data_IF_451237424032
#
_entry.id   IF_451237424032
#
_cell.length_a   1.000
_cell.length_b   1.000
_cell.length_c   1.000
_cell.angle_alpha   90.00
_cell.angle_beta   90.00
_cell.angle_gamma   90.00
#
_symmetry.space_group_name_H-M   'P 1'
#
loop_
_entity.id
_entity.type
_entity.pdbx_description
1 polymer ?
#
# COMPACT_ATOMS: atom_id res chain seq x y z
N UNK A 1 15.88 -13.90 -15.90
CA UNK A 1 16.31 -13.26 -14.01
C UNK A 1 15.16 -12.69 -13.45
N UNK A 2 14.49 -12.94 -12.16
CA UNK A 2 13.23 -12.10 -11.82
C UNK A 2 13.84 -10.61 -11.25
N UNK A 3 13.02 -9.64 -12.07
CA UNK A 3 13.52 -8.23 -11.97
C UNK A 3 12.81 -7.53 -10.78
N UNK A 4 11.37 -8.15 -10.27
CA UNK A 4 10.79 -7.53 -9.25
C UNK A 4 9.82 -8.50 -8.88
N UNK A 5 9.29 -8.33 -7.80
CA UNK A 5 8.35 -8.89 -6.50
C UNK A 5 7.19 -8.22 -6.73
N UNK A 6 5.63 -8.91 -6.42
CA UNK A 6 4.23 -8.72 -6.34
C UNK A 6 4.10 -9.56 -4.94
N UNK A 7 3.42 -9.22 -3.86
CA UNK A 7 2.93 -9.50 -2.79
C UNK A 7 1.51 -9.04 -2.54
N UNK A 8 0.77 -10.22 -2.52
CA UNK A 8 -0.77 -10.15 -2.07
C UNK A 8 -0.35 -10.62 -0.60
N UNK A 9 -1.33 -10.11 0.17
CA UNK A 9 -1.41 -10.39 1.64
C UNK A 9 -3.13 -10.39 1.72
N UNK A 10 -3.32 -11.24 2.54
CA UNK A 10 -4.46 -11.47 3.67
C UNK A 10 -4.61 -10.81 4.05
N UNK A 11 -5.33 -9.37 4.69
CA UNK A 11 -5.38 -8.79 5.99
C UNK A 11 -6.28 -9.21 6.94
N UNK A 12 -6.71 -10.39 6.93
CA UNK A 12 -7.57 -10.60 7.55
C UNK A 12 -9.50 -9.83 7.40
N UNK A 13 -10.29 -9.67 8.59
CA UNK A 13 -11.36 -9.02 8.38
C UNK A 13 -11.29 -8.89 10.13
N UNK A 14 -12.44 -9.18 10.52
CA UNK A 14 -12.00 -8.50 12.26
C UNK A 14 -11.28 -8.71 13.28
N UNK A 15 -10.98 -8.22 13.97
CA UNK A 15 -10.26 -8.26 15.42
C UNK A 15 -10.70 -9.73 15.91
N UNK A 16 -9.67 -10.27 16.08
CA UNK A 16 -10.57 -11.85 16.89
C UNK A 16 -9.64 -11.86 17.98
N UNK A 17 -9.44 -10.44 19.11
CA UNK A 17 -8.95 -10.45 20.43
C UNK A 17 -9.95 -9.48 21.16
N UNK A 18 -10.79 -9.89 22.31
CA UNK A 18 -11.62 -9.24 22.63
C UNK A 18 -11.97 -8.34 23.07
N UNK A 19 -10.74 -7.45 23.57
CA UNK A 19 -10.76 -5.77 23.59
C UNK A 19 -10.20 -4.90 22.76
N UNK A 20 -10.12 -5.43 21.60
CA UNK A 20 -9.68 -5.12 20.43
C UNK A 20 -10.66 -4.89 19.32
N UNK A 21 -11.39 -3.53 19.37
CA UNK A 21 -12.57 -3.64 18.04
C UNK A 21 -12.01 -3.32 17.08
N UNK A 22 -13.01 -3.58 15.96
CA UNK A 22 -12.58 -3.40 14.42
C UNK A 22 -12.36 -4.14 13.88
N UNK A 23 -11.38 -3.97 12.76
CA UNK A 23 -10.69 -4.74 11.65
C UNK A 23 -9.22 -5.71 12.15
N UNK A 24 -9.28 -6.47 11.98
CA UNK A 24 -7.66 -7.77 11.35
C UNK A 24 -6.59 -6.80 11.59
N UNK A 25 -5.52 -7.83 11.20
CA UNK A 25 -4.52 -7.46 11.64
C UNK A 25 -3.74 -8.86 10.29
N UNK A 26 -2.74 -8.52 9.37
CA UNK A 26 -1.75 -9.90 8.71
C UNK A 26 -1.09 -10.10 10.04
N UNK A 27 -1.42 -11.28 9.91
CA UNK A 27 -1.20 -12.39 10.94
C UNK A 27 0.84 -12.18 10.89
N UNK A 28 1.47 -12.46 12.28
CA UNK A 28 2.29 -13.05 12.71
C UNK A 28 3.05 -13.30 11.50
N UNK A 29 2.64 -15.11 11.68
CA UNK A 29 2.47 -16.63 10.15
C UNK A 29 3.09 -15.43 8.91
N UNK A 30 2.19 -14.49 8.65
CA UNK A 30 2.17 -14.06 7.05
C UNK A 30 3.33 -13.25 7.48
N UNK A 31 3.64 -12.04 8.14
CA UNK A 31 4.95 -12.00 8.54
C UNK A 31 5.86 -12.71 8.04
N UNK A 32 6.35 -13.58 8.87
CA UNK A 32 7.46 -14.67 9.48
C UNK A 32 7.43 -14.91 7.29
N UNK A 33 6.53 -15.56 6.46
CA UNK A 33 6.22 -15.94 5.25
C UNK A 33 7.03 -14.94 4.55
N UNK A 34 6.26 -13.99 4.74
CA UNK A 34 7.46 -12.71 3.45
C UNK A 34 8.27 -11.83 4.23
N UNK A 35 8.67 -12.54 5.32
CA UNK A 35 10.56 -12.11 5.57
C UNK A 35 11.69 -13.28 5.34
N UNK A 36 11.05 -14.52 5.14
CA UNK A 36 11.21 -15.80 4.20
C UNK A 36 11.27 -15.82 3.06
N UNK A 37 10.42 -15.34 2.09
CA UNK A 37 10.25 -14.96 1.34
C UNK A 37 11.51 -13.78 0.31
N UNK A 38 11.26 -12.36 1.26
CA UNK A 38 12.06 -11.46 1.19
C UNK A 38 13.48 -11.60 0.81
N UNK A 39 13.63 -12.77 2.04
CA UNK A 39 15.46 -12.64 2.03
C UNK A 39 15.80 -14.17 0.97
N UNK A 40 14.47 -14.69 0.84
CA UNK A 40 15.08 -16.09 -0.50
C UNK A 40 15.88 -15.27 -1.64
N UNK A 41 14.43 -13.89 -2.04
CA UNK A 41 15.21 -13.55 -3.39
C UNK A 41 16.25 -12.39 -3.32
N UNK A 42 16.39 -11.99 -2.33
CA UNK A 42 17.22 -11.01 -1.88
C UNK A 42 18.76 -12.24 -2.02
N UNK A 43 19.29 -13.36 -1.56
CA UNK A 43 20.06 -14.08 -1.77
C UNK A 43 20.40 -14.63 -2.94
N UNK A 44 18.88 -14.82 -4.03
CA UNK A 44 19.41 -15.51 -5.32
C UNK A 44 20.18 -13.99 -6.08
N UNK A 45 19.33 -12.53 -5.88
CA UNK A 45 20.10 -11.55 -6.51
C UNK A 45 20.99 -10.78 -5.75
N UNK A 46 21.95 -11.77 -5.47
CA UNK A 46 23.87 -11.38 -5.30
C UNK A 46 23.54 -10.05 -4.12
N UNK A 47 22.28 -10.72 -3.02
CA UNK A 47 22.33 -10.05 -1.83
C UNK A 47 21.93 -8.57 -1.57
N UNK A 48 21.12 -8.24 -2.60
CA UNK A 48 20.10 -7.13 -3.27
C UNK A 48 18.82 -7.14 -3.51
N UNK A 49 18.51 -6.50 -2.60
CA UNK A 49 16.96 -6.64 -2.30
C UNK A 49 16.22 -5.95 -3.76
N UNK A 50 15.23 -7.25 -4.43
CA UNK A 50 14.55 -6.91 -5.66
C UNK A 50 13.49 -5.68 -5.26
N UNK A 51 13.12 -4.76 -6.00
CA UNK A 51 11.83 -4.26 -5.87
C UNK A 51 10.79 -4.92 -6.06
N UNK A 52 10.37 -4.22 -5.18
CA UNK A 52 8.62 -5.02 -4.74
C UNK A 52 7.37 -4.32 -4.29
N UNK A 53 6.37 -4.92 -4.62
CA UNK A 53 4.93 -4.20 -4.47
C UNK A 53 4.36 -4.97 -3.59
N UNK A 54 3.15 -4.47 -2.63
CA UNK A 54 2.55 -5.32 -1.86
C UNK A 54 0.90 -4.43 -2.33
N UNK A 55 0.04 -5.31 -1.75
CA UNK A 55 -1.13 -5.17 -1.89
C UNK A 55 -2.23 -6.16 -1.22
N UNK A 56 -2.92 -5.51 0.05
CA UNK A 56 -3.82 -6.17 0.76
C UNK A 56 -5.47 -5.16 0.46
N UNK A 57 -6.47 -5.63 1.08
CA UNK A 57 -7.44 -4.95 1.48
C UNK A 57 -7.65 -4.27 2.66
N UNK A 58 -7.40 -4.34 3.62
CA UNK A 58 -7.48 -3.34 4.84
C UNK A 58 -6.39 -2.78 5.00
N UNK A 59 -6.10 -1.52 5.22
CA UNK A 59 -4.87 -0.49 5.39
C UNK A 59 -4.27 -0.62 6.46
N UNK A 60 -2.88 -0.66 6.66
CA UNK A 60 -2.10 -1.10 7.87
C UNK A 60 -2.39 0.67 8.73
N UNK A 61 -2.17 0.18 9.87
CA UNK A 61 -2.12 1.48 10.78
C UNK A 61 -1.53 2.53 10.26
N UNK A 62 -0.07 2.26 9.84
CA UNK A 62 0.33 3.47 9.23
C UNK A 62 0.53 4.64 7.89
N UNK A 63 -0.96 3.93 7.36
CA UNK A 63 -1.78 4.93 6.74
C UNK A 63 -2.01 6.11 6.93
N UNK A 64 -2.49 5.79 8.32
CA UNK A 64 -3.46 7.15 8.90
C UNK A 64 -2.33 7.75 9.75
N UNK A 65 -1.40 7.43 10.39
CA UNK A 65 0.10 7.96 10.59
C UNK A 65 0.51 8.92 9.79
N UNK A 66 0.87 8.40 8.18
CA UNK A 66 1.29 9.03 7.57
C UNK A 66 1.08 9.95 6.65
N UNK A 67 -0.55 9.75 6.85
CA UNK A 67 -1.88 10.84 6.16
C UNK A 67 -1.74 11.90 7.38
N UNK A 68 -1.96 11.58 8.58
CA UNK A 68 -1.79 12.78 9.68
C UNK A 68 -0.83 13.77 10.08
N UNK A 69 0.71 13.28 9.47
CA UNK A 69 1.84 14.14 9.64
C UNK A 69 2.27 14.90 8.30
N UNK A 70 1.69 15.80 8.64
CA UNK A 70 1.64 16.79 7.60
C UNK A 70 3.22 17.52 6.74
N UNK A 71 4.07 16.48 7.45
CA UNK A 71 5.33 16.25 6.92
C UNK A 71 5.92 15.69 6.00
N UNK A 72 5.01 14.89 5.80
CA UNK A 72 5.36 13.72 4.57
C UNK A 72 4.33 14.34 3.63
N UNK A 73 5.15 14.11 2.33
CA UNK A 73 4.89 14.80 0.92
C UNK A 73 3.67 13.64 0.50
N UNK A 74 2.48 14.04 0.28
CA UNK A 74 1.37 13.06 0.06
C UNK A 74 0.52 13.87 -1.44
N UNK A 75 -0.07 12.51 -2.00
CA UNK A 75 -1.01 13.27 -3.42
C UNK A 75 -2.40 12.70 -3.10
N UNK A 76 -3.38 13.46 -3.31
CA UNK A 76 -4.54 13.04 -3.56
C UNK A 76 -5.55 13.23 -2.68
N UNK A 77 -6.78 12.96 -2.05
CA UNK A 77 -7.33 13.24 -0.83
C UNK A 77 -7.93 12.18 -0.11
N UNK A 78 -7.86 12.31 1.07
CA UNK A 78 -8.64 11.52 2.11
C UNK A 78 -10.14 12.28 2.56
N UNK A 79 -11.05 11.37 2.02
CA UNK A 79 -12.52 11.92 2.57
C UNK A 79 -12.70 10.98 3.94
N UNK A 80 -12.34 10.34 4.79
CA UNK A 80 -13.02 9.15 5.43
C UNK A 80 -11.56 8.43 6.76
N UNK A 81 -10.76 8.64 7.21
CA UNK A 81 -10.50 8.19 8.22
C UNK A 81 -10.00 6.70 8.15
N UNK A 82 -8.92 5.96 7.79
CA UNK A 82 -8.38 4.87 7.61
C UNK A 82 -9.24 3.88 8.32
N UNK A 83 -10.16 2.72 8.11
CA UNK A 83 -10.13 1.77 8.48
C UNK A 83 -9.11 0.20 9.11
N UNK A 84 -8.35 1.10 9.64
CA UNK A 84 -6.88 0.12 9.97
C UNK A 84 -7.23 -0.92 11.15
N UNK A 85 -6.77 -1.82 11.66
CA UNK A 85 -6.64 -2.61 12.85
C UNK A 85 -6.59 -1.52 14.03
N UNK A 86 -6.74 -2.18 15.26
CA UNK A 86 -6.47 -0.63 16.32
C UNK A 86 -5.11 -0.94 16.99
N UNK A 87 -4.53 -1.91 16.47
CA UNK A 87 -3.25 -2.52 16.70
C UNK A 87 -2.13 -3.34 15.80
N UNK A 88 -1.39 -2.27 15.80
CA UNK A 88 -0.30 -2.76 14.49
C UNK A 88 0.69 -4.49 14.89
N UNK A 89 0.53 -5.45 14.07
CA UNK A 89 0.96 -6.46 13.72
C UNK A 89 2.59 -6.66 13.59
N UNK A 90 3.46 -5.44 13.10
CA UNK A 90 4.53 -5.22 12.76
C UNK A 90 4.92 -5.19 11.15
N UNK A 91 4.00 -5.37 10.05
CA UNK A 91 4.13 -5.59 8.62
C UNK A 91 4.77 -4.63 7.77
N UNK A 92 4.49 -3.02 8.75
CA UNK A 92 4.99 -2.12 7.72
C UNK A 92 7.14 -2.00 7.90
N UNK A 93 7.06 -2.04 9.62
CA UNK A 93 8.97 -2.91 9.71
C UNK A 93 9.22 -3.48 9.79
N UNK A 94 8.05 -4.94 9.26
CA UNK A 94 9.03 -6.14 8.47
C UNK A 94 9.46 -5.51 7.02
N UNK A 95 8.64 -4.66 6.40
CA UNK A 95 8.71 -4.11 5.02
C UNK A 95 10.14 -3.61 4.92
N UNK A 96 10.05 -2.35 6.03
CA UNK A 96 11.31 -1.59 6.23
C UNK A 96 12.71 -2.12 6.27
N UNK A 97 12.66 -3.58 7.47
CA UNK A 97 13.66 -3.99 7.58
C UNK A 97 14.22 -4.63 6.47
N UNK A 98 13.36 -5.43 5.68
CA UNK A 98 13.49 -6.32 4.27
C UNK A 98 13.94 -5.88 3.28
N UNK A 99 13.99 -4.19 3.02
CA UNK A 99 14.11 -3.45 2.25
C UNK A 99 13.47 -3.67 0.36
N UNK A 100 13.12 -4.59 0.47
CA UNK A 100 12.07 -4.39 -1.32
C UNK A 100 10.79 -3.88 -1.66
N UNK A 101 10.35 -3.72 -0.43
CA UNK A 101 8.59 -3.04 -0.88
C UNK A 101 9.24 -1.69 -0.89
N UNK A 102 8.83 -1.22 -2.07
CA UNK A 102 8.97 0.25 -2.33
C UNK A 102 7.54 1.41 -2.42
N UNK A 103 6.32 -0.26 -2.25
CA UNK A 103 4.99 0.86 -2.43
C UNK A 103 4.43 -0.38 -2.03
N UNK A 104 2.64 -0.11 -0.98
CA UNK A 104 2.25 -0.69 -0.91
C UNK A 104 0.23 -0.01 -1.12
N UNK A 105 -0.32 -1.03 -1.71
CA UNK A 105 -1.88 -0.56 -2.41
C UNK A 105 -2.66 -1.55 -1.51
N UNK A 106 -3.52 -0.45 -1.07
CA UNK A 106 -4.71 -0.52 -0.15
C UNK A 106 -6.35 -0.47 -0.62
N UNK A 107 -6.93 -0.77 -0.13
CA UNK A 107 -8.45 -0.16 -0.57
C UNK A 107 -9.17 -0.24 1.07
N UNK A 108 -10.12 -1.07 1.10
CA UNK A 108 -11.55 -1.15 2.34
C UNK A 108 -12.10 0.42 2.25
N UNK A 109 -11.92 1.19 2.28
CA UNK A 109 -12.38 2.44 2.26
C UNK A 109 -12.45 3.16 1.19
N UNK A 110 -13.64 3.39 0.72
CA UNK A 110 -13.91 3.51 -0.37
C UNK A 110 -13.80 4.91 -1.23
N UNK A 111 -13.90 6.16 -0.38
CA UNK A 111 -13.76 7.60 -0.85
C UNK A 111 -12.34 7.98 -0.88
N UNK A 112 -11.68 7.43 -0.45
CA UNK A 112 -9.66 7.58 0.31
C UNK A 112 -9.22 7.33 -1.17
N UNK A 113 -8.32 8.48 -1.76
CA UNK A 113 -7.64 7.99 -3.01
C UNK A 113 -6.31 8.92 -3.06
N UNK A 114 -5.94 8.39 -2.17
CA UNK A 114 -4.26 9.22 -2.03
C UNK A 114 -2.80 7.95 -2.14
N UNK A 115 -1.77 8.82 -2.65
CA UNK A 115 -0.38 7.95 -2.03
C UNK A 115 0.42 9.18 -1.26
N UNK A 116 1.41 8.62 -0.06
CA UNK A 116 2.13 8.56 1.15
C UNK A 116 3.22 8.38 1.13
N UNK A 117 4.25 9.29 0.90
CA UNK A 117 5.31 8.71 1.37
C UNK A 117 5.62 8.67 3.14
N UNK A 118 6.05 7.05 3.41
CA UNK A 118 6.46 6.96 4.70
C UNK A 118 7.60 6.00 4.59
N UNK A 119 8.55 7.09 5.17
CA UNK A 119 9.75 6.39 5.84
C UNK A 119 10.99 5.49 4.48
N UNK A 120 10.15 6.39 3.62
CA UNK A 120 10.40 5.84 1.91
C UNK A 120 9.85 4.84 1.18
N UNK A 121 8.58 3.95 2.02
CA UNK A 121 7.45 3.10 1.35
C UNK A 121 6.08 3.87 1.21
N UNK A 122 6.16 3.97 -0.28
CA UNK A 122 4.71 4.49 -0.67
C UNK A 122 3.53 3.96 -0.03
N UNK A 123 2.57 4.17 0.77
CA UNK A 123 1.38 3.93 1.22
C UNK A 123 0.27 4.21 0.21
N UNK A 124 -0.58 3.78 -0.28
CA UNK A 124 -1.39 4.33 -1.99
C UNK A 124 -2.68 3.49 -1.63
N UNK A 125 -3.65 4.17 -1.85
CA UNK A 125 -5.45 4.00 -1.82
C UNK A 125 -5.92 3.91 -2.88
N UNK A 126 -6.28 2.83 -3.43
CA UNK A 126 -6.65 2.33 -4.89
C UNK A 126 -8.32 3.41 -4.99
N UNK A 127 -8.89 3.05 -6.22
CA UNK A 127 -9.95 3.82 -6.49
C UNK A 127 -11.24 2.56 -6.23
N UNK A 128 -12.10 3.02 -6.04
CA UNK A 128 -13.26 2.38 -5.35
C UNK A 128 -14.25 1.69 -7.12
N UNK A 129 -13.95 0.67 -7.41
CA UNK A 129 -14.88 0.23 -8.87
C UNK A 129 -15.56 -0.83 -8.82
N UNK A 130 -16.75 -0.65 -7.96
CA UNK A 130 -17.97 -1.25 -7.37
C UNK A 130 -18.75 -0.98 -7.63
N UNK A 131 -20.05 -1.26 -7.90
CA UNK A 131 -21.36 -0.54 -8.05
C UNK A 131 -21.78 0.06 -7.01
N UNK A 132 -23.27 0.61 -6.75
CA UNK A 132 -24.04 1.04 -6.10
C UNK A 132 -24.70 0.19 -4.71
N UNK A 133 -24.08 -0.93 -4.23
CA UNK A 133 -24.41 -1.79 -3.08
C UNK A 133 -23.75 -0.98 -1.73
N UNK A 134 -23.09 -0.04 -1.76
CA UNK A 134 -22.17 0.53 -0.75
C UNK A 134 -22.15 2.54 -0.88
N UNK A 135 -21.68 2.72 -0.19
CA UNK A 135 -21.38 4.01 -0.68
C UNK A 135 -20.32 4.13 -1.39
N UNK A 136 -20.15 5.17 -2.41
CA UNK A 136 -19.40 5.34 -3.81
C UNK A 136 -18.58 6.76 -4.03
N UNK A 137 -17.46 6.62 -4.05
CA UNK A 137 -17.33 7.58 -4.82
C UNK A 137 -17.53 8.79 -5.91
N UNK A 138 -17.52 9.63 -6.21
CA UNK A 138 -18.29 10.73 -7.39
C UNK A 138 -18.32 10.06 -8.86
N UNK A 139 -17.02 9.10 -8.76
CA UNK A 139 -17.17 8.54 -9.86
C UNK A 139 -15.97 7.41 -9.73
N UNK A 140 -16.77 5.93 -10.19
CA UNK A 140 -15.92 4.78 -10.29
C UNK A 140 -14.45 4.73 -10.88
N UNK A 141 -13.96 4.09 -10.66
CA UNK A 141 -12.41 3.55 -11.23
C UNK A 141 -11.39 2.91 -10.81
N UNK A 142 -10.08 3.08 -11.18
CA UNK A 142 -9.22 2.54 -11.02
C UNK A 142 -7.95 3.29 -10.71
N UNK A 143 -7.16 2.34 -9.51
CA UNK A 143 -5.65 2.95 -9.30
C UNK A 143 -4.45 2.22 -10.65
N UNK A 144 -4.37 2.65 -11.48
CA UNK A 144 -3.45 2.04 -12.51
C UNK A 144 -1.81 1.96 -11.54
N UNK A 145 -0.85 0.87 -11.89
CA UNK A 145 0.75 1.09 -11.61
C UNK A 145 1.37 0.09 -12.36
N UNK A 146 2.32 1.22 -13.14
CA UNK A 146 3.18 0.64 -13.63
C UNK A 146 4.45 0.73 -13.41
N UNK A 147 5.35 -0.90 -13.93
CA UNK A 147 6.37 -1.23 -13.08
C UNK A 147 7.38 -1.00 -14.59
N UNK A 148 8.24 -0.12 -14.10
CA UNK A 148 9.61 -0.36 -15.14
C UNK A 148 10.27 -1.65 -15.42
N UNK A 149 10.63 -2.58 -15.99
CA UNK A 149 11.80 -3.40 -16.16
C UNK A 149 12.83 -3.02 -15.72
N UNK A 150 13.61 -3.78 -14.56
CA UNK A 150 15.22 -3.07 -13.92
C UNK A 150 15.12 -2.03 -13.76
N UNK A 151 13.80 -1.09 -12.78
CA UNK A 151 14.20 -0.39 -11.90
C UNK A 151 13.35 0.25 -11.07
N UNK A 152 13.94 0.30 -9.86
CA UNK A 152 13.30 0.40 -8.57
C UNK A 152 12.75 2.02 -8.72
N UNK A 153 11.61 1.76 -9.43
CA UNK A 153 10.26 2.72 -9.36
C UNK A 153 9.11 2.09 -9.69
N UNK A 154 8.27 3.04 -9.65
CA UNK A 154 6.60 3.05 -10.53
C UNK A 154 5.96 4.34 -10.64
N UNK A 155 5.35 4.59 -11.91
CA UNK A 155 4.41 5.62 -11.92
C UNK A 155 2.78 4.55 -11.19
N UNK A 156 2.19 5.94 -10.97
CA UNK A 156 0.73 5.30 -10.46
C UNK A 156 -0.21 6.77 -10.69
N UNK A 157 -1.32 6.40 -10.95
CA UNK A 157 -2.34 7.56 -11.20
C UNK A 157 -3.72 7.26 -10.91
N UNK A 158 -4.93 7.46 -10.87
CA UNK A 158 -6.15 6.83 -10.91
C UNK A 158 -7.08 7.43 -12.56
N UNK A 159 -7.52 6.35 -13.01
CA UNK A 159 -8.21 6.47 -13.87
C UNK A 159 -9.91 6.27 -13.19
N UNK A 160 -10.57 7.07 -14.00
CA UNK A 160 -12.16 7.29 -13.58
C UNK A 160 -12.94 6.47 -14.38
N UNK A 161 -13.73 5.93 -14.63
CA UNK A 161 -15.06 5.61 -15.66
C UNK A 161 -15.02 6.50 -16.66
N UNK A 162 -15.13 7.50 -16.88
CA UNK A 162 -15.04 9.02 -18.01
C UNK A 162 -13.87 8.73 -18.70
N UNK A 163 -13.06 8.31 -18.45
CA UNK A 163 -11.54 7.98 -18.97
C UNK A 163 -10.78 9.63 -18.52
N UNK A 164 -11.21 9.95 -17.21
CA UNK A 164 -10.45 11.23 -16.63
C UNK A 164 -9.00 10.07 -15.87
N UNK A 165 -8.12 11.23 -15.78
CA UNK A 165 -6.95 10.86 -15.29
C UNK A 165 -6.85 11.53 -13.81
N UNK A 166 -6.31 11.41 -13.01
CA UNK A 166 -6.24 12.38 -11.55
C UNK A 166 -4.91 11.60 -11.09
N UNK A 167 -4.20 12.73 -9.86
CA UNK A 167 -3.38 11.95 -9.08
C UNK A 167 -2.04 10.92 -9.39
N UNK A 168 -1.52 11.64 -10.79
CA UNK A 168 -0.52 11.19 -11.36
C UNK A 168 0.97 10.94 -10.27
N UNK A 169 1.40 10.15 -9.97
CA UNK A 169 2.96 10.07 -9.11
C UNK A 169 3.72 8.87 -9.73
N UNK A 170 4.70 9.63 -9.92
CA UNK A 170 6.26 8.63 -10.06
C UNK A 170 6.81 8.39 -8.74
N UNK A 171 7.01 7.16 -8.25
CA UNK A 171 7.75 7.29 -6.97
C UNK A 171 9.39 6.69 -6.71
N UNK A 172 10.34 7.01 -6.39
CA UNK A 172 10.02 8.15 -5.19
C UNK A 172 10.28 9.24 -5.95
N UNK A 173 10.47 9.70 -7.04
CA UNK A 173 10.81 10.91 -7.27
C UNK A 173 9.39 12.42 -7.29
N UNK A 174 8.71 12.13 -7.18
CA UNK A 174 6.93 12.73 -6.77
C UNK A 174 7.01 12.97 -5.76
N UNK A 175 7.25 11.79 -4.96
CA UNK A 175 7.36 12.42 -2.98
C UNK A 175 8.51 12.49 -2.54
N UNK A 176 9.58 12.65 -3.38
CA UNK A 176 10.51 13.22 -2.40
C UNK A 176 10.36 14.38 -1.69
N UNK A 177 11.09 14.33 -0.38
CA UNK A 177 10.67 16.25 0.24
C UNK A 177 12.17 16.40 -0.42
N UNK A 178 12.32 18.03 -0.41
CA UNK A 178 13.34 19.10 -1.12
C UNK A 178 15.13 18.02 -0.10
#
# INVERSE_FOLDING_TARGET
>A
QVKALIYCFDSGAYSTVSDVSGYGWITSEVIDWYKKQSFHFTRQNNFQPLPALAYFHIPLPEYRLAFDDDTNKRVGVRKENECSPGLNSGMFLAMKEMQDVMGTFAGHDHVNNYIVNYFGIALAYGQFSGWRTTYVPGINGARIVQLTEGKREFDTWIRLLDGSVEYNVTFPAGLKGE
#
